data_IF_830620443476
#
_entry.id   IF_830620443476
#
_cell.length_a   1.000
_cell.length_b   1.000
_cell.length_c   1.000
_cell.angle_alpha   90.00
_cell.angle_beta   90.00
_cell.angle_gamma   90.00
#
_symmetry.space_group_name_H-M   'P 1'
#
loop_
_entity.id
_entity.type
_entity.pdbx_description
1 polymer ?
#
# COMPACT_ATOMS: atom_id res chain seq x y z
N UNK A 1 -1.37 -24.17 50.25
CA UNK A 1 -0.37 -23.52 48.77
C UNK A 1 -0.43 -23.36 47.53
N UNK A 2 -1.65 -23.65 47.13
CA UNK A 2 -2.37 -23.92 45.85
C UNK A 2 -2.46 -22.39 45.82
N UNK A 3 -2.88 -21.22 46.44
CA UNK A 3 -3.30 -19.72 46.19
C UNK A 3 -2.04 -19.42 46.02
N UNK A 4 -0.94 -19.05 47.08
CA UNK A 4 0.00 -18.80 46.39
C UNK A 4 1.06 -18.74 45.17
N UNK A 5 1.28 -20.27 44.64
CA UNK A 5 1.73 -20.59 43.34
C UNK A 5 0.30 -19.92 42.10
N UNK A 6 -0.98 -20.18 42.39
CA UNK A 6 -1.59 -19.71 40.91
C UNK A 6 -1.67 -18.12 40.90
N UNK A 7 -1.11 -17.28 42.14
CA UNK A 7 -0.87 -16.07 41.98
C UNK A 7 0.24 -15.55 41.69
N UNK A 8 1.42 -16.46 41.73
CA UNK A 8 2.75 -16.20 40.92
C UNK A 8 2.55 -16.44 39.67
N UNK A 9 1.59 -17.33 39.42
CA UNK A 9 1.56 -18.12 37.92
C UNK A 9 0.69 -16.78 37.19
N UNK A 10 -0.04 -16.32 37.82
CA UNK A 10 -0.96 -14.97 37.12
C UNK A 10 0.26 -13.83 37.42
N UNK A 11 0.79 -13.55 37.99
CA UNK A 11 2.15 -12.51 37.95
C UNK A 11 2.73 -12.90 36.53
N UNK A 12 3.74 -13.57 36.48
CA UNK A 12 4.19 -14.53 35.60
C UNK A 12 3.82 -14.03 34.04
N UNK A 13 2.07 -14.41 33.98
CA UNK A 13 1.79 -13.97 32.78
C UNK A 13 1.12 -12.64 32.47
N UNK A 14 0.54 -12.14 33.61
CA UNK A 14 0.89 -10.55 33.63
C UNK A 14 2.23 -9.56 33.14
N UNK A 15 3.45 -9.58 33.81
CA UNK A 15 4.25 -9.37 33.54
C UNK A 15 4.63 -9.60 32.03
N UNK A 16 4.90 -11.25 31.55
CA UNK A 16 4.95 -11.35 30.19
C UNK A 16 4.20 -10.95 28.99
N UNK A 17 2.53 -10.77 29.28
CA UNK A 17 1.38 -10.09 28.77
C UNK A 17 2.93 -8.22 28.44
N UNK A 18 2.38 -7.86 29.65
CA UNK A 18 2.72 -6.34 30.05
C UNK A 18 3.87 -6.08 28.71
N UNK A 19 5.48 -7.11 28.90
CA UNK A 19 6.21 -6.95 28.28
C UNK A 19 6.09 -7.21 26.98
N UNK A 20 5.36 -7.97 26.07
CA UNK A 20 4.89 -7.98 24.65
C UNK A 20 4.20 -6.96 24.13
N UNK A 21 3.38 -6.68 24.81
CA UNK A 21 2.41 -5.21 24.75
C UNK A 21 3.07 -3.65 24.74
N UNK A 22 4.36 -3.28 24.90
CA UNK A 22 5.24 -2.58 24.95
C UNK A 22 5.81 -2.73 24.67
N UNK A 23 6.21 -3.65 23.45
CA UNK A 23 7.12 -4.19 22.78
C UNK A 23 6.14 -3.56 21.63
N UNK A 24 5.13 -4.10 21.32
CA UNK A 24 4.35 -3.54 20.03
C UNK A 24 4.08 -2.46 20.44
N UNK A 25 3.90 -1.50 21.22
CA UNK A 25 4.06 -0.20 21.14
C UNK A 25 5.22 0.64 20.67
N UNK A 26 6.37 -0.05 21.04
CA UNK A 26 8.06 0.01 20.77
C UNK A 26 7.83 0.37 19.21
N UNK A 27 7.39 -1.40 18.85
CA UNK A 27 7.52 -1.32 17.41
C UNK A 27 6.37 -0.40 16.69
N UNK A 28 5.37 0.05 17.18
CA UNK A 28 4.55 1.03 16.23
C UNK A 28 4.80 2.53 16.46
N UNK A 29 5.85 2.63 16.88
CA UNK A 29 6.45 3.90 17.39
C UNK A 29 7.42 3.93 16.53
N UNK A 30 8.22 3.52 16.25
CA UNK A 30 9.29 3.10 15.22
C UNK A 30 8.85 2.92 14.22
N UNK A 31 7.74 2.41 13.38
CA UNK A 31 7.00 2.70 11.81
C UNK A 31 6.50 3.99 11.51
N UNK A 32 5.28 4.17 12.46
CA UNK A 32 5.59 5.41 12.65
C UNK A 32 6.55 6.91 12.61
N UNK A 33 7.74 6.16 13.57
CA UNK A 33 8.42 7.86 12.87
C UNK A 33 9.54 7.62 11.62
N UNK A 34 9.63 6.39 11.64
CA UNK A 34 10.23 5.70 9.56
C UNK A 34 9.11 6.76 9.01
N UNK A 35 7.85 6.38 9.05
CA UNK A 35 6.94 6.97 7.69
C UNK A 35 6.93 8.29 8.12
N UNK A 36 6.85 9.18 9.61
CA UNK A 36 7.37 10.36 9.42
C UNK A 36 8.45 11.04 8.39
N UNK A 37 9.49 10.16 9.01
CA UNK A 37 10.57 10.33 8.00
C UNK A 37 10.54 10.30 6.39
N UNK A 38 10.15 9.49 6.01
CA UNK A 38 9.68 9.31 4.70
C UNK A 38 8.92 10.26 4.52
N UNK A 39 7.51 11.05 4.92
CA UNK A 39 6.52 11.93 3.84
C UNK A 39 7.53 12.99 4.08
N UNK A 40 8.48 13.72 5.63
CA UNK A 40 9.56 14.32 5.30
C UNK A 40 10.18 14.44 4.04
N UNK A 41 10.54 13.31 3.94
CA UNK A 41 11.94 13.35 2.65
C UNK A 41 11.23 13.37 1.41
N UNK A 42 10.12 13.18 0.93
CA UNK A 42 8.86 13.62 -0.01
C UNK A 42 8.44 14.63 -0.03
N UNK A 43 8.28 15.42 0.98
CA UNK A 43 7.81 16.92 1.11
C UNK A 43 9.01 18.27 0.90
N UNK A 44 10.56 17.32 0.95
CA UNK A 44 11.78 18.14 0.70
C UNK A 44 12.11 18.32 -0.50
N UNK A 45 11.84 16.81 -1.31
CA UNK A 45 11.92 16.31 -2.57
C UNK A 45 10.81 17.70 -3.46
N UNK A 46 9.61 17.67 -3.36
CA UNK A 46 8.94 18.31 -3.64
C UNK A 46 9.34 19.90 -3.68
N UNK A 47 9.79 20.58 -2.72
CA UNK A 47 9.98 21.45 -2.65
C UNK A 47 11.12 21.45 -3.37
N UNK A 48 12.43 20.84 -3.67
CA UNK A 48 13.61 21.27 -4.56
C UNK A 48 12.98 21.32 -5.84
N UNK A 49 12.38 19.61 -6.61
CA UNK A 49 11.91 20.08 -7.76
C UNK A 49 11.33 21.52 -8.24
N UNK A 50 10.30 21.98 -7.38
CA UNK A 50 9.80 23.16 -7.36
C UNK A 50 10.78 24.08 -7.59
N UNK A 51 11.68 24.50 -6.81
CA UNK A 51 12.64 25.47 -6.71
C UNK A 51 13.22 25.58 -8.07
N UNK A 52 14.05 23.94 -8.18
CA UNK A 52 15.15 23.78 -9.31
C UNK A 52 13.64 24.28 -10.54
N UNK A 53 12.57 23.66 -10.67
CA UNK A 53 11.92 24.40 -11.96
C UNK A 53 11.50 25.70 -12.18
N UNK A 54 11.68 26.41 -11.48
CA UNK A 54 11.20 27.97 -11.22
C UNK A 54 12.67 28.63 -12.02
N UNK A 55 13.94 28.03 -11.10
CA UNK A 55 15.15 28.25 -11.92
C UNK A 55 15.75 28.20 -13.03
N UNK A 56 14.98 27.03 -13.76
CA UNK A 56 15.49 26.08 -14.66
C UNK A 56 14.43 27.27 -15.61
N UNK A 57 13.11 27.40 -15.51
CA UNK A 57 11.96 28.50 -16.39
C UNK A 57 13.21 29.60 -16.19
N UNK A 58 13.70 30.30 -15.41
CA UNK A 58 14.83 31.46 -15.29
C UNK A 58 15.60 31.70 -16.15
N UNK A 59 16.75 30.24 -16.28
CA UNK A 59 17.64 30.29 -16.90
C UNK A 59 16.75 29.69 -18.47
N UNK A 60 16.34 29.17 -18.55
CA UNK A 60 15.70 28.60 -19.99
C UNK A 60 15.08 30.30 -21.07
N UNK A 61 14.33 30.95 -19.92
CA UNK A 61 14.13 32.72 -20.55
C UNK A 61 15.26 33.52 -21.06
N UNK A 62 16.20 33.19 -19.97
CA UNK A 62 17.70 33.94 -20.36
C UNK A 62 18.16 33.40 -21.50
N UNK A 63 18.55 32.18 -21.41
CA UNK A 63 19.23 31.25 -22.84
C UNK A 63 18.29 32.01 -24.29
N UNK A 64 16.43 31.88 -24.50
CA UNK A 64 15.71 32.27 -25.19
C UNK A 64 16.16 33.31 -25.61
N UNK A 65 16.33 34.62 -24.58
CA UNK A 65 16.81 36.24 -24.44
C UNK A 65 17.81 36.60 -25.43
N UNK A 66 18.93 35.56 -24.84
CA UNK A 66 20.17 35.28 -25.93
C UNK A 66 20.21 35.05 -27.33
N UNK A 67 19.35 33.85 -27.07
CA UNK A 67 19.44 33.47 -28.55
C UNK A 67 18.67 34.04 -29.72
N UNK A 68 17.41 34.82 -29.07
CA UNK A 68 16.89 36.10 -29.53
C UNK A 68 18.02 37.49 -30.34
N UNK A 69 19.19 37.23 -29.08
CA UNK A 69 19.60 38.35 -29.54
C UNK A 69 20.44 38.19 -30.87
N UNK A 70 20.95 36.84 -31.15
CA UNK A 70 21.74 36.07 -32.09
C UNK A 70 21.10 36.08 -33.20
N UNK A 71 19.84 36.17 -33.47
CA UNK A 71 18.82 36.13 -34.58
C UNK A 71 18.51 37.40 -35.23
N UNK A 72 18.54 38.28 -34.63
CA UNK A 72 17.84 39.25 -34.86
C UNK A 72 18.78 40.18 -35.66
N UNK A 73 18.60 40.39 -37.42
CA UNK A 73 19.33 40.91 -38.03
C UNK A 73 19.57 42.57 -38.17
N UNK A 74 18.63 43.10 -37.28
CA UNK A 74 19.30 44.41 -36.65
C UNK A 74 20.12 44.39 -36.03
N UNK A 75 20.60 43.66 -35.31
CA UNK A 75 22.25 43.94 -34.38
C UNK A 75 23.18 43.23 -35.42
N UNK A 76 24.11 44.34 -35.83
CA UNK A 76 25.21 43.75 -36.10
C UNK A 76 26.24 43.18 -35.43
N UNK A 77 26.73 42.13 -36.22
CA UNK A 77 27.52 40.83 -35.88
C UNK A 77 28.72 41.01 -34.92
N UNK A 78 29.41 42.22 -34.91
CA UNK A 78 30.41 42.97 -33.85
C UNK A 78 29.64 43.13 -32.38
N UNK A 79 28.38 43.19 -32.73
CA UNK A 79 27.49 43.79 -30.98
C UNK A 79 26.86 42.90 -30.57
N UNK A 80 26.97 41.43 -31.24
CA UNK A 80 25.39 40.33 -30.51
C UNK A 80 26.62 39.78 -28.83
N UNK A 81 27.98 39.77 -28.78
CA UNK A 81 28.38 39.21 -27.90
C UNK A 81 27.89 40.77 -26.54
N UNK A 82 27.95 42.14 -26.78
CA UNK A 82 27.78 42.90 -25.32
C UNK A 82 26.20 43.13 -25.66
N UNK A 83 25.48 43.04 -26.05
CA UNK A 83 24.12 42.54 -26.15
C UNK A 83 23.24 40.99 -25.16
N UNK A 84 24.20 40.17 -25.27
CA UNK A 84 23.83 38.61 -25.13
C UNK A 84 24.86 39.35 -23.66
N UNK A 85 25.34 40.10 -23.36
CA UNK A 85 26.41 40.33 -21.68
C UNK A 85 25.44 41.50 -21.02
N UNK A 86 24.41 42.03 -21.47
CA UNK A 86 23.53 42.98 -21.15
C UNK A 86 22.64 42.11 -19.89
N UNK A 87 21.94 40.66 -21.13
CA UNK A 87 21.02 39.98 -20.50
C UNK A 87 21.59 38.99 -19.42
N UNK A 88 23.05 38.45 -19.44
CA UNK A 88 23.66 37.73 -18.18
C UNK A 88 25.18 38.14 -18.21
N UNK A 89 25.69 39.00 -17.48
CA UNK A 89 26.86 39.30 -17.26
C UNK A 89 27.98 38.54 -17.25
N UNK A 90 29.28 39.11 -17.95
CA UNK A 90 30.10 38.27 -18.13
C UNK A 90 31.10 37.11 -17.66
N UNK A 91 31.00 38.03 -16.04
CA UNK A 91 31.78 37.00 -14.91
C UNK A 91 30.74 36.05 -14.35
N UNK A 92 29.39 35.81 -14.61
CA UNK A 92 28.37 35.00 -14.58
C UNK A 92 27.97 34.39 -15.40
N UNK A 93 28.79 34.49 -17.04
CA UNK A 93 28.30 33.77 -18.07
C UNK A 93 28.77 32.12 -18.30
N UNK A 94 29.63 32.19 -17.00
CA UNK A 94 30.28 30.86 -17.05
C UNK A 94 29.51 29.84 -16.03
N UNK A 95 29.33 30.68 -15.29
CA UNK A 95 28.54 30.18 -13.99
C UNK A 95 26.73 29.62 -14.41
N UNK A 96 26.33 30.42 -15.31
CA UNK A 96 25.05 30.50 -16.24
C UNK A 96 24.88 29.21 -17.16
N UNK A 97 26.39 29.06 -17.81
CA UNK A 97 26.44 27.61 -18.36
C UNK A 97 26.42 26.36 -18.03
N UNK A 98 26.92 26.48 -16.70
CA UNK A 98 27.43 25.28 -16.15
C UNK A 98 26.12 24.76 -15.12
N UNK A 99 25.27 25.79 -14.72
CA UNK A 99 23.98 25.59 -14.15
C UNK A 99 22.96 25.08 -15.52
N UNK A 100 22.68 25.76 -16.43
CA UNK A 100 22.02 25.48 -17.28
C UNK A 100 22.59 24.30 -17.91
N UNK A 101 23.76 23.48 -18.05
CA UNK A 101 24.09 22.20 -18.45
C UNK A 101 23.43 20.82 -17.41
N UNK A 102 23.83 21.34 -16.56
CA UNK A 102 23.56 20.54 -15.06
C UNK A 102 21.97 19.70 -15.42
N UNK A 103 22.50 18.50 -15.39
CA UNK A 103 21.29 17.54 -15.83
C UNK A 103 20.55 17.71 -14.51
N UNK A 104 19.27 17.46 -14.65
CA UNK A 104 18.61 17.16 -13.43
C UNK A 104 18.99 16.15 -12.19
N UNK A 105 19.30 16.48 -11.20
CA UNK A 105 19.67 15.53 -10.10
C UNK A 105 18.49 14.68 -10.06
N UNK A 106 18.58 13.09 -9.93
CA UNK A 106 17.93 12.20 -9.51
C UNK A 106 17.02 12.12 -8.67
N UNK A 107 15.87 12.59 -8.93
CA UNK A 107 14.66 12.96 -7.60
C UNK A 107 14.95 12.29 -6.09
N UNK A 108 15.42 11.14 -6.40
CA UNK A 108 15.58 10.38 -5.31
C UNK A 108 17.48 10.87 -4.19
N UNK A 109 17.60 11.38 -4.96
CA UNK A 109 19.03 11.66 -4.83
C UNK A 109 18.69 13.17 -3.90
N UNK A 110 17.63 14.08 -3.77
CA UNK A 110 17.49 15.09 -2.49
C UNK A 110 16.75 14.71 -1.36
N UNK A 111 16.15 13.28 -1.56
CA UNK A 111 15.16 12.66 -0.38
C UNK A 111 16.66 12.08 0.11
N UNK A 112 17.55 11.48 -0.25
CA UNK A 112 18.38 11.07 0.50
C UNK A 112 19.71 12.25 1.48
N UNK A 113 19.70 13.15 0.35
CA UNK A 113 20.76 14.26 1.06
C UNK A 113 20.23 14.66 2.46
N UNK A 114 18.59 14.62 2.24
CA UNK A 114 17.50 15.30 3.16
C UNK A 114 17.93 14.81 4.68
N UNK A 115 17.79 13.32 4.56
CA UNK A 115 18.31 11.74 5.53
C UNK A 115 19.66 12.37 6.09
N UNK A 116 20.61 12.47 5.08
CA UNK A 116 21.75 13.02 5.53
C UNK A 116 21.89 14.05 6.93
N UNK A 117 20.87 14.78 6.41
CA UNK A 117 21.07 16.11 7.36
C UNK A 117 19.87 16.16 8.64
N UNK A 118 19.21 15.04 8.80
CA UNK A 118 18.16 15.20 10.00
C UNK A 118 18.83 14.13 10.53
N UNK A 119 19.96 13.44 10.17
CA UNK A 119 20.57 12.04 10.93
C UNK A 119 20.42 11.62 12.28
N UNK A 120 20.90 13.05 13.31
CA UNK A 120 21.04 12.89 14.45
C UNK A 120 19.95 12.88 15.24
N UNK A 121 18.38 13.38 14.41
CA UNK A 121 17.11 13.18 14.88
C UNK A 121 16.78 11.70 15.01
N UNK A 122 17.02 11.28 13.53
CA UNK A 122 16.73 10.11 13.03
C UNK A 122 17.33 8.89 14.63
N UNK A 123 18.74 9.23 14.27
CA UNK A 123 19.76 8.00 15.76
C UNK A 123 19.10 8.22 16.83
N UNK A 124 19.18 9.47 17.35
CA UNK A 124 18.31 9.82 19.02
C UNK A 124 16.85 9.14 18.98
N UNK A 125 16.02 9.31 18.22
CA UNK A 125 14.87 8.87 18.16
C UNK A 125 14.80 6.76 17.60
N UNK A 126 15.03 6.33 16.70
CA UNK A 126 15.26 4.86 16.34
C UNK A 126 16.26 3.91 16.99
N UNK A 127 17.38 4.49 17.25
CA UNK A 127 18.34 3.53 17.95
C UNK A 127 18.01 3.08 18.78
N UNK A 128 17.47 3.77 19.73
CA UNK A 128 17.22 3.32 21.52
C UNK A 128 16.14 2.46 20.87
N UNK A 129 15.72 2.03 20.37
CA UNK A 129 14.35 1.02 19.73
C UNK A 129 14.93 -0.12 19.19
N UNK A 130 15.30 0.18 18.18
CA UNK A 130 16.70 -0.76 17.16
C UNK A 130 17.47 -1.57 18.34
N UNK A 131 17.63 -1.26 19.07
CA UNK A 131 18.74 -1.52 20.08
C UNK A 131 18.23 -2.68 20.99
N UNK A 132 17.45 -2.58 21.34
CA UNK A 132 16.14 -3.47 22.60
C UNK A 132 15.46 -4.20 21.88
N UNK A 133 15.15 -4.14 20.54
CA UNK A 133 14.21 -4.66 19.78
C UNK A 133 14.90 -5.98 18.77
N UNK A 134 15.01 -7.11 19.31
CA UNK A 134 15.50 -8.15 18.28
C UNK A 134 14.15 -8.87 17.20
N UNK A 135 15.04 -8.23 15.69
CA UNK A 135 14.17 -8.12 14.59
C UNK A 135 14.79 -9.70 13.43
N UNK A 136 14.06 -10.77 13.30
CA UNK A 136 14.29 -11.90 13.25
C UNK A 136 13.68 -11.46 11.73
N UNK A 137 14.15 -11.78 10.43
CA UNK A 137 13.97 -11.50 9.16
C UNK A 137 14.22 -12.66 7.93
N UNK A 138 13.16 -12.78 7.25
CA UNK A 138 13.38 -13.65 6.23
C UNK A 138 13.97 -13.79 5.22
N UNK A 139 14.44 -12.82 4.54
CA UNK A 139 15.18 -12.25 3.91
C UNK A 139 16.83 -12.59 4.85
N UNK A 140 18.04 -13.13 4.38
CA UNK A 140 19.12 -13.29 4.83
C UNK A 140 20.18 -11.95 4.70
N UNK A 141 20.14 -11.45 3.53
CA UNK A 141 20.95 -10.40 3.89
C UNK A 141 20.42 -8.90 4.45
N UNK A 142 18.78 -9.16 4.63
CA UNK A 142 18.10 -8.15 5.76
C UNK A 142 18.82 -8.58 6.86
N UNK A 143 18.41 -9.83 7.17
CA UNK A 143 18.70 -10.21 8.45
C UNK A 143 20.70 -9.96 8.99
N UNK A 144 21.24 -9.76 7.97
CA UNK A 144 23.21 -9.78 7.83
C UNK A 144 23.54 -8.07 8.54
N UNK A 145 22.25 -7.76 8.00
CA UNK A 145 22.46 -6.24 7.28
C UNK A 145 21.99 -5.60 9.36
N UNK A 146 21.23 -6.53 9.76
CA UNK A 146 20.66 -5.88 11.33
C UNK A 146 21.69 -6.36 12.15
N UNK A 147 22.55 -7.10 12.00
CA UNK A 147 23.41 -7.88 12.94
C UNK A 147 24.37 -7.46 12.83
N UNK A 148 25.31 -7.16 11.83
CA UNK A 148 26.18 -6.14 11.49
C UNK A 148 25.73 -4.64 11.99
N UNK A 149 24.49 -4.00 12.11
CA UNK A 149 23.88 -3.02 12.39
C UNK A 149 24.34 -2.76 14.29
N UNK A 150 23.51 -4.69 14.93
CA UNK A 150 23.67 -4.44 15.90
C UNK A 150 24.92 -4.09 16.55
N UNK A 151 26.11 -5.23 16.13
CA UNK A 151 27.59 -5.19 15.96
C UNK A 151 28.09 -4.08 16.38
N UNK A 152 28.12 -2.95 15.03
CA UNK A 152 28.71 -2.26 14.94
C UNK A 152 28.16 -0.74 16.36
N UNK A 153 26.92 -0.76 16.28
CA UNK A 153 26.79 0.28 17.35
C UNK A 153 27.31 -0.55 18.95
N UNK A 154 27.04 -1.46 19.09
CA UNK A 154 27.53 -2.31 20.20
C UNK A 154 29.42 -1.71 20.98
N UNK A 155 29.94 -1.94 19.45
CA UNK A 155 31.36 -2.00 19.58
C UNK A 155 32.03 -0.85 19.66
N UNK A 156 31.29 0.39 19.29
CA UNK A 156 32.20 1.87 19.48
C UNK A 156 33.00 2.08 18.08
N UNK A 157 33.52 0.97 18.01
CA UNK A 157 35.01 1.26 16.67
C UNK A 157 34.03 2.28 15.59
N UNK A 158 35.70 3.57 15.12
CA UNK A 158 35.15 4.31 14.19
C UNK A 158 34.89 3.05 12.60
N UNK A 159 34.14 3.68 12.05
CA UNK A 159 33.57 3.52 10.71
C UNK A 159 34.75 2.53 9.49
N UNK A 160 35.97 3.16 9.81
CA UNK A 160 37.14 4.11 9.05
C UNK A 160 38.21 2.40 9.10
N UNK A 161 37.68 1.40 10.15
CA UNK A 161 38.21 0.40 9.89
C UNK A 161 37.83 -1.43 9.53
N UNK A 162 36.21 -1.15 8.82
CA UNK A 162 35.49 -1.63 8.41
C UNK A 162 35.42 -1.91 6.62
N UNK A 163 35.66 -3.35 6.25
CA UNK A 163 35.80 -2.89 4.66
C UNK A 163 34.65 -3.09 4.03
N UNK A 164 34.50 -2.20 2.69
CA UNK A 164 33.04 -2.30 1.90
C UNK A 164 32.81 -3.64 1.95
N UNK A 165 33.49 -4.65 1.57
CA UNK A 165 32.86 -6.21 1.28
C UNK A 165 32.15 -6.48 2.43
N UNK A 166 32.56 -6.05 3.97
CA UNK A 166 32.07 -6.75 4.68
C UNK A 166 30.72 -6.13 5.46
N UNK A 167 30.04 -4.84 4.44
CA UNK A 167 29.20 -4.44 4.75
C UNK A 167 27.95 -4.63 4.12
N UNK A 168 26.95 -5.32 4.71
CA UNK A 168 25.69 -6.08 3.95
C UNK A 168 24.70 -4.93 3.17
N UNK A 169 24.76 -5.07 1.46
CA UNK A 169 24.74 -3.64 0.99
C UNK A 169 22.69 -4.60 0.52
N UNK A 170 23.32 -5.91 -0.37
CA UNK A 170 22.45 -6.63 -1.15
C UNK A 170 21.03 -6.54 -1.10
N UNK A 171 20.24 -6.18 0.24
CA UNK A 171 19.04 -6.20 1.00
C UNK A 171 18.33 -4.42 0.41
N UNK A 172 18.81 -3.80 -0.60
CA UNK A 172 17.95 -3.20 -1.00
C UNK A 172 18.79 -3.13 -2.09
N UNK A 173 17.83 -2.25 -3.45
CA UNK A 173 17.80 -2.08 -4.83
C UNK A 173 18.92 -1.48 -5.13
N UNK A 174 19.56 -2.20 -5.91
CA UNK A 174 21.16 -1.41 -6.79
C UNK A 174 21.23 -0.05 -7.42
N UNK A 175 19.76 0.05 -7.67
CA UNK A 175 19.25 1.78 -8.55
C UNK A 175 19.47 2.79 -7.19
N UNK A 176 19.30 2.48 -5.44
CA UNK A 176 19.24 3.10 -4.80
C UNK A 176 20.49 3.11 -3.82
N UNK A 177 21.24 2.20 -3.86
CA UNK A 177 22.38 2.17 -3.05
C UNK A 177 23.66 2.85 -3.73
N UNK A 178 23.78 3.38 -4.73
CA UNK A 178 24.41 4.83 -5.27
C UNK A 178 24.25 5.83 -4.46
N UNK A 179 22.94 6.10 -3.74
CA UNK A 179 22.73 7.17 -2.89
C UNK A 179 23.79 7.04 -1.62
N UNK A 180 23.59 5.94 -1.25
CA UNK A 180 24.62 5.63 -0.15
C UNK A 180 25.91 5.63 -0.26
N UNK A 181 26.64 4.91 -1.74
CA UNK A 181 28.22 5.25 -1.89
C UNK A 181 28.45 6.47 -2.23
N UNK A 182 29.71 7.16 -1.52
CA UNK A 182 29.70 8.34 -1.82
C UNK A 182 31.54 7.98 -2.20
N UNK A 183 32.31 8.93 -3.51
CA UNK A 183 32.74 8.92 -3.70
C UNK A 183 33.76 10.07 -2.67
N UNK A 184 35.00 9.30 -1.96
CA UNK A 184 35.54 10.00 -0.91
C UNK A 184 36.20 11.17 -1.73
N UNK A 185 36.68 12.50 -1.01
CA UNK A 185 37.66 13.25 -1.87
C UNK A 185 39.04 13.14 -1.84
N UNK A 186 39.51 12.13 -0.62
CA UNK A 186 40.84 11.83 -0.40
C UNK A 186 41.43 10.26 -1.04
N UNK A 187 40.37 9.88 -0.93
CA UNK A 187 40.78 8.24 -1.71
C UNK A 187 39.49 7.95 -3.14
N UNK A 188 39.82 7.60 -4.30
CA UNK A 188 39.13 6.97 -5.38
C UNK A 188 38.30 5.84 -4.96
N UNK A 189 38.50 4.91 -3.48
CA UNK A 189 37.64 4.27 -3.01
C UNK A 189 36.32 4.68 -2.77
N UNK A 190 35.38 3.77 -2.98
CA UNK A 190 33.64 3.97 -2.79
C UNK A 190 33.57 4.18 -1.58
N UNK A 191 33.52 5.02 -0.39
CA UNK A 191 33.17 5.27 1.27
C UNK A 191 31.49 4.83 0.93
N UNK A 192 31.10 4.26 1.81
CA UNK A 192 29.80 4.05 2.16
C UNK A 192 29.54 5.63 3.60
N UNK A 193 28.05 6.23 3.20
CA UNK A 193 27.68 7.04 3.71
C UNK A 193 26.90 6.39 5.07
N UNK A 194 27.46 5.98 5.94
CA UNK A 194 26.94 5.50 7.16
C UNK A 194 25.68 5.93 7.60
N UNK A 195 25.55 7.45 7.83
CA UNK A 195 24.15 8.10 7.97
C UNK A 195 23.06 7.36 7.38
N UNK A 196 23.10 7.45 6.32
CA UNK A 196 21.98 7.06 4.79
C UNK A 196 21.99 5.17 4.95
N UNK A 197 23.23 4.62 5.33
CA UNK A 197 22.83 3.42 5.74
C UNK A 197 21.97 2.87 7.28
N UNK A 198 22.50 3.27 7.99
CA UNK A 198 21.51 2.79 9.00
C UNK A 198 20.00 3.00 8.60
N UNK A 199 19.61 4.81 8.15
CA UNK A 199 18.28 4.94 7.70
C UNK A 199 17.58 3.95 6.77
N UNK A 200 18.72 3.23 5.72
CA UNK A 200 18.17 2.58 4.69
C UNK A 200 17.86 1.24 5.53
N UNK A 201 18.63 0.72 6.76
CA UNK A 201 18.38 -0.64 7.20
C UNK A 201 16.91 0.04 7.95
N UNK A 202 16.66 0.58 8.38
CA UNK A 202 15.32 1.22 9.57
C UNK A 202 14.33 1.07 8.44
N UNK A 203 14.41 1.89 7.04
CA UNK A 203 13.38 1.94 6.38
C UNK A 203 13.19 0.41 5.85
N UNK A 204 13.79 -0.48 5.52
CA UNK A 204 13.64 -2.14 4.90
C UNK A 204 13.00 -2.88 5.94
N UNK A 205 13.42 -2.91 7.58
CA UNK A 205 12.56 -3.23 8.28
C UNK A 205 11.30 -2.95 8.52
N UNK A 206 10.80 -1.37 8.51
CA UNK A 206 9.44 -0.91 8.69
C UNK A 206 8.73 -1.51 7.28
N UNK A 207 9.34 -1.57 6.15
CA UNK A 207 8.74 -2.41 5.22
C UNK A 207 8.50 -3.63 5.45
N UNK A 208 9.44 -4.71 6.04
CA UNK A 208 9.45 -5.97 6.17
C UNK A 208 8.04 -5.95 7.17
N UNK A 209 8.43 -5.12 8.56
CA UNK A 209 7.32 -5.40 9.24
C UNK A 209 5.39 -5.48 8.43
N UNK A 210 5.24 -4.35 7.93
CA UNK A 210 4.09 -4.20 7.02
C UNK A 210 3.71 -5.32 6.06
N UNK A 211 4.91 -5.88 5.59
CA UNK A 211 4.71 -6.67 4.29
C UNK A 211 4.98 -8.46 5.16
N UNK A 212 4.73 -8.47 6.91
CA UNK A 212 4.99 -9.51 7.30
C UNK A 212 6.50 -10.73 7.22
N UNK A 213 7.60 -9.70 6.69
CA UNK A 213 9.00 -10.60 6.69
C UNK A 213 10.11 -10.51 7.35
N UNK A 214 9.72 -9.61 8.48
CA UNK A 214 9.97 -8.92 9.59
C UNK A 214 9.26 -9.35 10.71
N UNK A 215 9.80 -10.48 11.57
CA UNK A 215 8.95 -10.49 12.84
C UNK A 215 9.56 -10.34 14.17
N UNK A 216 8.87 -10.39 14.90
CA UNK A 216 9.95 -9.89 16.09
C UNK A 216 9.05 -10.86 17.40
N UNK A 217 9.77 -12.05 18.44
CA UNK A 217 9.51 -12.60 18.95
C UNK A 217 8.37 -12.73 20.06
N UNK A 218 8.98 -11.24 20.83
CA UNK A 218 8.30 -10.73 21.91
C UNK A 218 6.83 -9.82 21.47
N UNK A 219 6.60 -9.99 20.54
CA UNK A 219 5.37 -8.73 20.17
C UNK A 219 4.03 -9.99 20.26
N UNK A 220 2.90 -8.89 20.09
CA UNK A 220 1.86 -9.56 19.80
C UNK A 220 1.45 -9.51 18.45
N UNK A 221 1.77 -8.59 18.13
CA UNK A 221 1.12 -8.20 16.41
C UNK A 221 1.82 -8.85 15.39
N UNK A 222 3.57 -8.64 15.77
CA UNK A 222 4.65 -9.05 14.50
C UNK A 222 5.38 -10.49 14.98
N UNK A 223 4.56 -11.12 16.02
CA UNK A 223 5.34 -12.56 16.28
C UNK A 223 5.01 -13.29 15.26
N UNK A 224 6.16 -14.51 14.74
CA UNK A 224 5.80 -15.53 13.41
C UNK A 224 5.20 -16.62 14.09
N UNK A 225 4.17 -16.71 13.37
CA UNK A 225 3.32 -18.25 14.02
C UNK A 225 3.99 -19.04 14.14
N UNK A 226 5.39 -19.35 13.92
CA UNK A 226 5.93 -20.61 14.01
C UNK A 226 6.53 -20.39 15.23
N UNK A 227 6.53 -19.18 16.38
CA UNK A 227 6.95 -19.10 17.54
C UNK A 227 5.47 -19.07 18.72
N UNK A 228 4.44 -19.60 17.92
CA UNK A 228 3.43 -19.66 18.62
C UNK A 228 3.05 -21.25 18.56
N UNK A 229 3.19 -22.16 17.78
CA UNK A 229 2.87 -23.17 17.73
C UNK A 229 4.15 -24.49 18.20
N UNK A 230 3.76 -25.69 18.41
CA UNK A 230 4.77 -26.85 18.66
C UNK A 230 6.10 -26.79 17.95
N UNK A 231 7.19 -26.88 18.26
CA UNK A 231 8.28 -26.93 17.38
C UNK A 231 8.40 -28.19 16.99
N UNK A 232 8.78 -28.13 15.47
CA UNK A 232 8.15 -28.99 14.86
C UNK A 232 8.79 -30.24 14.96
N UNK A 233 10.40 -30.30 15.58
CA UNK A 233 11.25 -31.55 15.71
C UNK A 233 10.35 -32.02 17.06
N UNK A 234 10.09 -31.35 17.95
CA UNK A 234 8.98 -32.11 19.16
C UNK A 234 7.95 -32.32 18.64
N UNK A 235 6.93 -31.97 17.77
CA UNK A 235 5.87 -32.30 17.04
C UNK A 235 5.88 -33.97 16.00
N UNK A 236 7.20 -33.93 16.08
CA UNK A 236 7.64 -34.97 14.84
C UNK A 236 7.28 -36.64 15.81
N UNK A 237 8.53 -36.03 17.23
CA UNK A 237 8.75 -36.94 17.96
C UNK A 237 7.87 -37.31 18.70
N UNK A 238 6.91 -36.60 18.96
CA UNK A 238 5.67 -36.60 20.29
C UNK A 238 4.60 -36.67 19.96
N UNK A 239 4.63 -36.76 18.74
CA UNK A 239 2.63 -36.35 17.82
C UNK A 239 1.46 -37.24 18.71
N UNK A 240 2.12 -38.64 18.93
CA UNK A 240 0.96 -39.64 19.37
C UNK A 240 1.07 -39.60 20.73
N UNK A 241 1.72 -39.02 21.38
CA UNK A 241 1.82 -38.92 22.89
C UNK A 241 1.04 -37.78 23.33
N UNK A 242 1.17 -36.86 22.75
CA UNK A 242 0.28 -35.12 22.80
C UNK A 242 -1.23 -35.45 22.29
N UNK A 243 -1.04 -36.25 20.77
CA UNK A 243 -2.97 -36.58 20.52
C UNK A 243 -3.36 -36.84 21.58
N UNK A 244 -2.97 -38.28 22.23
CA UNK A 244 -3.21 -39.00 23.66
C UNK A 244 -4.00 -38.15 24.56
N UNK A 245 -2.63 -36.85 25.12
CA UNK A 245 -2.64 -35.90 25.75
C UNK A 245 -4.22 -34.80 25.90
N UNK A 246 -4.21 -34.77 24.19
CA UNK A 246 -5.35 -33.71 23.80
C UNK A 246 -6.76 -34.13 24.30
N UNK A 247 -6.95 -35.73 23.95
CA UNK A 247 -8.32 -36.09 24.13
C UNK A 247 -8.89 -35.70 22.95
N UNK A 248 -8.87 -35.23 22.24
CA UNK A 248 -9.22 -35.04 21.19
C UNK A 248 -9.65 -36.19 20.08
N UNK A 249 -10.57 -37.00 20.04
CA UNK A 249 -11.04 -38.24 19.16
C UNK A 249 -11.17 -37.38 17.87
N UNK A 250 -11.34 -36.25 17.36
CA UNK A 250 -11.70 -36.01 16.09
C UNK A 250 -9.95 -36.09 15.11
N UNK A 251 -9.28 -35.39 16.21
CA UNK A 251 -7.83 -35.05 15.72
C UNK A 251 -6.57 -36.66 15.84
N UNK A 252 -7.63 -37.61 16.27
CA UNK A 252 -6.73 -38.79 16.66
C UNK A 252 -7.32 -39.84 15.17
N UNK A 253 -8.63 -39.40 14.65
CA UNK A 253 -8.93 -40.38 13.71
C UNK A 253 -8.39 -40.00 12.01
N UNK A 254 -8.38 -40.58 11.33
CA UNK A 254 -7.58 -40.50 10.01
C UNK A 254 -8.43 -39.31 9.43
N UNK A 255 -7.78 -38.29 8.26
CA UNK A 255 -8.30 -37.61 7.66
C UNK A 255 -9.45 -38.80 6.60
N UNK A 256 -8.50 -39.71 6.09
CA UNK A 256 -9.63 -40.45 5.24
C UNK A 256 -10.48 -41.14 5.61
N UNK A 257 -10.59 -41.48 6.91
CA UNK A 257 -11.88 -42.34 7.67
C UNK A 257 -13.31 -41.32 7.84
N UNK A 258 -12.44 -40.09 8.33
CA UNK A 258 -13.56 -38.75 8.47
C UNK A 258 -14.27 -38.19 7.12
N UNK A 259 -13.19 -38.50 5.85
CA UNK A 259 -14.20 -37.99 4.71
C UNK A 259 -14.49 -38.96 3.98
N UNK A 260 -14.42 -40.23 4.08
CA UNK A 260 -15.36 -41.46 3.78
C UNK A 260 -16.58 -41.05 4.51
N UNK A 261 -16.51 -40.99 5.66
CA UNK A 261 -17.81 -41.14 6.77
C UNK A 261 -18.28 -40.16 6.45
N UNK A 262 -17.69 -38.72 6.09
CA UNK A 262 -18.97 -37.40 5.51
C UNK A 262 -19.62 -37.97 4.29
N UNK A 263 -18.48 -38.56 3.10
CA UNK A 263 -19.03 -39.18 1.84
C UNK A 263 -20.26 -40.19 1.64
N UNK A 264 -20.42 -41.45 2.79
CA UNK A 264 -21.00 -42.43 2.59
C UNK A 264 -22.69 -40.85 3.54
N UNK A 265 -22.35 -39.97 4.71
CA UNK A 265 -23.27 -39.79 5.16
C UNK A 265 -24.02 -38.73 4.34
N UNK A 266 -23.32 -37.59 3.35
CA UNK A 266 -23.88 -37.11 1.83
C UNK A 266 -24.58 -38.30 1.59
N UNK A 267 -23.83 -39.18 0.82
CA UNK A 267 -24.40 -40.48 -0.26
C UNK A 267 -25.98 -40.60 0.52
N UNK A 268 -26.20 -41.17 1.35
CA UNK A 268 -27.26 -41.78 2.27
C UNK A 268 -28.42 -40.23 1.96
N UNK A 269 -28.08 -38.85 2.97
CA UNK A 269 -28.83 -37.59 2.75
C UNK A 269 -29.07 -37.75 1.15
N UNK A 270 -28.43 -38.00 0.39
CA UNK A 270 -28.99 -37.78 -1.21
C UNK A 270 -30.51 -38.72 -1.25
N UNK A 271 -29.76 -40.00 -0.91
CA UNK A 271 -30.83 -40.80 -1.47
C UNK A 271 -32.24 -40.89 -0.67
N UNK A 272 -32.03 -40.70 0.38
CA UNK A 272 -33.14 -39.89 1.62
C UNK A 272 -34.15 -39.19 0.89
N UNK A 273 -32.86 -37.53 0.31
CA UNK A 273 -33.55 -36.59 -0.07
C UNK A 273 -34.81 -37.07 -1.35
N UNK A 274 -33.54 -37.95 -2.19
CA UNK A 274 -34.30 -38.18 -3.54
C UNK A 274 -35.92 -38.97 -3.44
N UNK A 275 -35.42 -40.28 -2.19
CA UNK A 275 -36.61 -41.39 -1.97
C UNK A 275 -38.01 -40.03 -1.67
N UNK A 276 -37.76 -39.01 -0.94
CA UNK A 276 -38.65 -37.98 -0.48
C UNK A 276 -39.04 -37.40 -1.17
N UNK A 277 -38.69 -36.82 -2.46
CA UNK A 277 -38.95 -36.11 -3.18
C UNK A 277 -40.02 -37.20 -4.09
N UNK A 278 -39.25 -38.15 -4.23
CA UNK A 278 -40.01 -39.33 -5.37
C UNK A 278 -41.16 -39.97 -4.42
N UNK A 279 -41.51 -39.75 -3.37
CA UNK A 279 -42.71 -40.30 -2.41
C UNK A 279 -43.88 -39.18 -2.30
N UNK A 280 -43.36 -38.18 -2.57
CA UNK A 280 -44.05 -36.74 -2.36
C UNK A 280 -43.70 -36.23 -0.90
N UNK A 281 -43.39 -36.98 -0.04
CA UNK A 281 -43.00 -36.50 1.21
C UNK A 281 -42.35 -35.08 1.32
N UNK A 282 -41.48 -34.63 0.60
CA UNK A 282 -41.11 -34.11 -0.06
C UNK A 282 -41.76 -32.39 0.09
N UNK A 283 -42.67 -31.62 0.29
CA UNK A 283 -43.23 -30.73 -0.12
C UNK A 283 -42.43 -29.48 -0.45
N UNK A 284 -41.51 -29.54 -0.04
CA UNK A 284 -40.81 -28.19 -0.70
C UNK A 284 -40.32 -28.48 -2.07
N UNK A 285 -40.38 -29.64 -2.93
CA UNK A 285 -40.00 -29.58 -4.16
C UNK A 285 -41.47 -30.22 -5.05
N UNK A 286 -41.46 -29.02 -6.18
CA UNK A 286 -43.01 -29.69 -7.42
C UNK A 286 -42.27 -30.46 -8.58
N UNK A 287 -42.88 -31.77 -8.39
CA UNK A 287 -42.39 -31.87 -9.33
C UNK A 287 -43.50 -31.93 -10.95
N UNK A 288 -43.07 -31.59 -11.92
CA UNK A 288 -43.99 -31.70 -13.09
C UNK A 288 -44.56 -33.21 -13.92
N UNK A 289 -45.25 -33.68 -13.88
CA UNK A 289 -45.58 -35.10 -15.02
C UNK A 289 -45.80 -34.72 -15.89
N UNK A 290 -45.88 -35.33 -17.41
CA UNK A 290 -46.13 -35.63 -18.67
C UNK A 290 -47.34 -36.64 -18.37
N UNK A 291 -47.91 -36.50 -19.58
CA UNK A 291 -49.53 -37.42 -19.73
C UNK A 291 -49.29 -39.00 -19.86
N UNK A 292 -47.63 -39.33 -19.55
CA UNK A 292 -47.23 -40.84 -19.43
C UNK A 292 -46.59 -41.31 -18.18
N UNK A 293 -46.86 -40.24 -17.22
CA UNK A 293 -46.62 -40.24 -16.14
C UNK A 293 -44.98 -39.87 -15.67
N UNK A 294 -44.40 -39.58 -16.31
CA UNK A 294 -42.61 -39.33 -16.29
C UNK A 294 -42.32 -38.21 -15.77
N UNK A 295 -41.60 -37.79 -15.20
CA UNK A 295 -41.41 -36.34 -14.47
C UNK A 295 -40.74 -36.12 -15.50
N UNK A 296 -40.95 -34.52 -15.53
CA UNK A 296 -40.36 -33.39 -16.90
C UNK A 296 -39.69 -32.31 -16.88
N UNK A 297 -40.20 -32.03 -15.38
CA UNK A 297 -39.45 -30.76 -15.08
C UNK A 297 -39.77 -30.79 -13.40
N UNK A 298 -38.64 -30.32 -12.28
CA UNK A 298 -38.64 -30.22 -10.66
C UNK A 298 -38.76 -28.70 -10.79
N UNK A 299 -39.30 -27.69 -9.67
CA UNK A 299 -39.17 -26.66 -9.39
C UNK A 299 -39.32 -26.60 -7.99
N UNK A 300 -38.14 -25.92 -7.49
CA UNK A 300 -38.12 -25.31 -5.93
C UNK A 300 -38.70 -24.20 -5.82
N UNK A 301 -39.57 -23.90 -5.37
CA UNK A 301 -40.59 -22.84 -4.92
C UNK A 301 -39.25 -21.88 -3.85
N UNK A 302 -38.41 -20.79 -4.28
CA UNK A 302 -37.79 -20.33 -3.42
C UNK A 302 -39.24 -19.25 -2.95
N UNK A 303 -39.19 -19.58 -1.60
CA UNK A 303 -39.81 -18.66 -1.14
C UNK A 303 -38.60 -17.66 -0.51
N UNK A 304 -38.71 -16.42 -0.93
CA UNK A 304 -37.48 -15.24 -0.76
C UNK A 304 -37.42 -15.68 1.34
N UNK A 305 -36.66 -15.61 1.98
CA UNK A 305 -36.58 -15.94 3.25
C UNK A 305 -36.49 -14.28 3.20
N UNK A 306 -37.52 -13.93 3.81
CA UNK A 306 -36.99 -12.05 4.34
C UNK A 306 -36.29 -11.84 5.39
N UNK A 307 -35.30 -11.37 4.85
CA UNK A 307 -33.81 -11.10 5.68
C UNK A 307 -34.21 -10.55 6.94
N UNK A 308 -35.20 -9.85 7.54
CA UNK A 308 -35.86 -9.43 8.18
C UNK A 308 -35.30 -7.89 8.22
N UNK A 309 -34.79 -7.56 7.46
CA UNK A 309 -34.03 -5.93 6.47
C UNK A 309 -35.04 -5.52 5.88
N UNK A 310 -35.44 -6.20 5.06
CA UNK A 310 -36.90 -5.17 3.92
C UNK A 310 -37.98 -5.42 5.08
N UNK A 311 -38.06 -4.30 6.35
CA UNK A 311 -39.36 -3.46 7.07
C UNK A 311 -40.56 -3.05 5.79
N UNK A 312 -41.56 -4.10 5.91
CA UNK A 312 -42.60 -3.84 5.57
C UNK A 312 -43.34 -2.35 4.98
N UNK A 313 -42.75 -1.36 5.64
CA UNK A 313 -43.10 -0.03 5.69
C UNK A 313 -42.41 0.27 3.87
N UNK A 314 -41.40 0.30 3.80
CA UNK A 314 -41.01 0.00 2.49
C UNK A 314 -41.25 -0.60 1.58
N UNK A 315 -41.58 -1.78 1.65
CA UNK A 315 -42.48 -2.37 0.54
C UNK A 315 -44.11 -1.80 -0.05
N UNK A 316 -44.52 -0.81 0.92
CA UNK A 316 -45.72 -0.31 1.04
C UNK A 316 -45.56 1.43 0.20
N UNK A 317 -44.33 1.67 -0.37
CA UNK A 317 -43.91 2.86 -0.77
C UNK A 317 -43.84 2.65 -2.53
N UNK A 318 -44.25 3.35 -3.34
CA UNK A 318 -44.70 3.88 -4.64
C UNK A 318 -42.89 3.40 -5.32
N UNK A 319 -42.51 2.76 -5.88
CA UNK A 319 -41.06 2.72 -6.39
C UNK A 319 -40.88 3.77 -7.56
N UNK A 320 -40.71 4.40 -7.22
CA UNK A 320 -40.14 5.61 -8.29
C UNK A 320 -38.86 5.44 -8.87
N UNK A 321 -38.96 6.16 -10.05
CA UNK A 321 -37.72 5.97 -11.23
C UNK A 321 -36.33 6.81 -10.65
N UNK A 322 -35.48 6.57 -10.22
CA UNK A 322 -34.19 7.50 -10.24
C UNK A 322 -34.69 8.76 -10.65
N UNK A 323 -34.86 8.91 -12.16
CA UNK A 323 -34.72 9.79 -13.03
C UNK A 323 -35.84 11.14 -12.31
N UNK A 324 -36.63 10.89 -11.73
CA UNK A 324 -37.60 11.42 -11.45
C UNK A 324 -37.43 12.15 -10.08
N UNK A 325 -36.45 11.40 -9.12
CA UNK A 325 -35.85 11.79 -8.18
C UNK A 325 -35.15 12.70 -8.43
N UNK A 326 -34.19 12.88 -9.67
CA UNK A 326 -33.16 13.72 -9.63
C UNK A 326 -33.60 14.72 -10.06
N UNK A 327 -34.36 14.88 -11.22
CA UNK A 327 -35.59 16.15 -11.74
C UNK A 327 -36.25 16.99 -10.11
N UNK A 328 -36.72 15.97 -9.60
CA UNK A 328 -37.42 16.60 -8.37
C UNK A 328 -36.23 17.39 -7.14
N UNK A 329 -35.41 16.58 -7.13
CA UNK A 329 -34.26 16.98 -6.27
C UNK A 329 -33.37 18.32 -6.97
N UNK A 330 -33.04 18.66 -8.40
CA UNK A 330 -32.88 19.71 -8.77
C UNK A 330 -33.59 20.72 -8.73
N UNK A 331 -35.01 20.34 -9.05
CA UNK A 331 -36.21 21.70 -9.03
C UNK A 331 -36.03 22.34 -7.85
N UNK A 332 -35.81 21.58 -6.84
CA UNK A 332 -35.77 21.96 -5.10
C UNK A 332 -34.46 23.12 -4.97
N UNK A 333 -33.63 22.05 -5.19
CA UNK A 333 -31.98 22.59 -4.88
C UNK A 333 -31.55 23.77 -6.23
N UNK A 334 -32.10 23.54 -7.42
CA UNK A 334 -31.18 24.21 -8.04
C UNK A 334 -29.56 23.73 -8.44
N UNK A 335 -28.94 22.61 -8.11
CA UNK A 335 -27.45 21.85 -8.57
C UNK A 335 -27.26 21.73 -9.61
N UNK A 336 -28.21 21.65 -10.39
CA UNK A 336 -27.63 22.17 -12.00
C UNK A 336 -27.02 23.01 -12.91
N UNK A 337 -27.12 24.23 -11.74
CA UNK A 337 -26.95 25.75 -12.28
C UNK A 337 -25.17 25.60 -11.89
N UNK A 338 -24.73 24.60 -10.79
CA UNK A 338 -23.32 25.06 -10.70
C UNK A 338 -22.65 24.13 -11.58
N UNK A 339 -23.32 23.27 -12.57
CA UNK A 339 -22.11 22.70 -13.55
C UNK A 339 -21.91 23.91 -14.69
N UNK A 340 -20.79 24.71 -15.15
CA UNK A 340 -20.67 25.82 -15.79
C UNK A 340 -19.56 25.23 -16.74
N UNK A 341 -19.66 25.77 -18.26
CA UNK A 341 -18.57 25.40 -19.41
C UNK A 341 -17.68 25.40 -18.57
N UNK A 342 -16.48 24.63 -19.13
CA UNK A 342 -14.77 24.52 -18.81
C UNK A 342 -14.22 26.06 -19.82
N UNK A 343 -14.75 26.23 -20.77
CA UNK A 343 -14.41 27.83 -21.64
C UNK A 343 -15.71 28.84 -21.20
N UNK A 344 -16.18 29.60 -20.68
CA UNK A 344 -16.98 30.40 -20.54
C UNK A 344 -17.33 31.55 -21.72
N UNK A 345 -15.56 31.87 -22.04
CA UNK A 345 -15.65 32.88 -22.66
C UNK A 345 -16.40 33.10 -24.14
N UNK A 346 -16.41 32.03 -24.88
CA UNK A 346 -17.02 31.24 -26.27
C UNK A 346 -18.27 30.23 -25.97
N UNK A 347 -18.64 29.79 -25.01
CA UNK A 347 -19.91 29.15 -25.48
C UNK A 347 -21.04 30.22 -25.54
N UNK A 348 -22.11 29.81 -26.43
CA UNK A 348 -23.45 30.69 -26.93
C UNK A 348 -24.13 29.80 -25.52
N UNK A 349 -24.20 28.30 -26.13
CA UNK A 349 -25.26 27.10 -25.58
C UNK A 349 -24.88 27.02 -24.49
N UNK A 350 -26.53 26.75 -23.62
CA UNK A 350 -26.57 26.27 -22.72
C UNK A 350 -26.59 24.75 -22.03
N UNK A 351 -25.86 24.26 -21.15
CA UNK A 351 -26.41 22.51 -21.06
C UNK A 351 -27.31 22.53 -20.67
N UNK A 352 -27.91 21.39 -21.59
CA UNK A 352 -29.25 20.46 -21.47
C UNK A 352 -29.12 19.88 -20.09
N UNK A 353 -29.70 20.08 -19.22
CA UNK A 353 -30.19 19.48 -18.34
C UNK A 353 -30.67 18.19 -17.62
N UNK A 354 -30.93 16.96 -19.03
CA UNK A 354 -31.64 16.27 -19.33
C UNK A 354 -29.74 15.41 -18.96
N UNK A 355 -29.15 16.21 -20.13
CA UNK A 355 -27.60 15.18 -19.70
C UNK A 355 -27.19 15.39 -18.36
N UNK A 356 -27.14 16.66 -17.78
CA UNK A 356 -26.77 16.38 -16.37
C UNK A 356 -27.24 15.49 -15.67
N UNK A 357 -28.18 15.50 -15.79
CA UNK A 357 -28.94 14.38 -14.61
C UNK A 357 -28.44 12.71 -15.13
N UNK A 358 -28.22 12.38 -16.39
CA UNK A 358 -28.03 11.01 -16.82
C UNK A 358 -26.62 11.04 -17.00
N UNK A 359 -25.89 12.19 -16.67
CA UNK A 359 -23.85 11.87 -16.09
C UNK A 359 -23.89 11.65 -14.70
N UNK A 360 -24.88 12.53 -13.99
CA UNK A 360 -24.82 12.09 -12.04
C UNK A 360 -25.53 10.75 -12.09
N UNK A 361 -26.29 10.14 -12.51
CA UNK A 361 -27.03 8.69 -12.58
C UNK A 361 -26.33 7.74 -12.74
N UNK A 362 -25.67 7.98 -13.88
CA UNK A 362 -24.31 6.96 -14.21
C UNK A 362 -23.12 6.69 -13.24
N UNK A 363 -22.67 7.67 -13.12
CA UNK A 363 -21.88 8.22 -12.07
C UNK A 363 -21.95 7.37 -11.20
N UNK A 364 -22.83 7.61 -10.30
CA UNK A 364 -23.61 7.24 -9.00
C UNK A 364 -24.05 5.73 -9.18
N UNK A 365 -24.45 4.70 -10.24
CA UNK A 365 -24.26 3.98 -10.29
C UNK A 365 -23.66 3.12 -10.55
N UNK A 366 -22.20 3.43 -11.35
CA UNK A 366 -20.71 2.92 -11.40
C UNK A 366 -20.68 2.60 -12.97
N UNK A 367 -21.64 3.12 -13.79
CA UNK A 367 -21.53 2.57 -15.12
C UNK A 367 -20.96 3.89 -15.96
N UNK A 368 -19.97 3.54 -16.12
CA UNK A 368 -18.42 4.55 -16.66
C UNK A 368 -18.67 5.20 -18.04
N UNK A 369 -18.69 6.68 -18.12
CA UNK A 369 -18.88 7.56 -19.42
C UNK A 369 -18.24 7.10 -20.57
N UNK A 370 -17.14 6.34 -20.55
CA UNK A 370 -16.37 5.87 -21.74
C UNK A 370 -17.49 5.03 -22.23
N UNK A 371 -18.26 4.42 -22.40
CA UNK A 371 -19.33 3.86 -23.39
C UNK A 371 -20.32 4.67 -23.94
N UNK A 372 -20.62 5.62 -23.62
CA UNK A 372 -21.59 6.52 -24.05
C UNK A 372 -21.05 7.24 -25.13
N UNK A 373 -19.77 8.09 -25.60
CA UNK A 373 -19.90 8.85 -26.40
C UNK A 373 -19.35 7.91 -27.79
N UNK A 374 -19.62 6.75 -27.86
CA UNK A 374 -19.82 6.06 -28.95
C UNK A 374 -21.26 5.51 -29.31
N UNK A 375 -22.09 6.00 -28.35
CA UNK A 375 -23.57 5.60 -28.89
C UNK A 375 -24.05 6.80 -29.65
N UNK A 376 -23.80 7.95 -29.30
CA UNK A 376 -24.64 9.35 -29.13
C UNK A 376 -23.97 9.25 -30.80
N UNK A 377 -23.01 9.57 -31.20
CA UNK A 377 -22.16 9.46 -33.07
C UNK A 377 -23.44 8.92 -33.42
N UNK A 378 -24.01 7.66 -33.53
CA UNK A 378 -24.77 6.40 -34.57
C UNK A 378 -25.92 6.92 -34.60
N UNK A 379 -26.59 7.34 -33.44
CA UNK A 379 -28.25 8.28 -33.45
C UNK A 379 -28.38 9.52 -33.87
N UNK A 380 -27.32 10.10 -34.15
CA UNK A 380 -27.39 11.80 -35.30
C UNK A 380 -27.23 11.09 -36.73
N UNK A 381 -27.25 9.75 -37.03
CA UNK A 381 -26.80 9.87 -39.02
C UNK A 381 -28.26 8.69 -39.31
N UNK A 382 -29.18 8.89 -38.92
CA UNK A 382 -30.56 8.54 -39.42
C UNK A 382 -31.76 9.55 -39.57
#
# INVERSE_FOLDING_TARGET
MRSKNQSRLYLFCYVNHRLRKINDHLIASFIQKVLVYQKQGDSYQKKQIESLASTDKQLRNQAYKIMLVNVNDKIPDAQVRSKAFEIVPKDEYRKFLSEFKKTNFSRDFDRWQFYGQITQKIKRNLRPIFRVIDFSCANEALHNAVQFLHMFIGTNKPFQDYSIEDIPVDFFPKSLQRFIMTKSHYDPKKCIDWDRYEFMVYWQLQKGLNDTSVHIRDSYCYRPLEDELIDIDHWETHKNQLLKELNMPLLSTSIVDILSTLETDIENKYQIVNRRIVTGENTSIKLKYNNRGAVTSWTLPYDSIDDGTNNLFFQKLPTQNISHITRFVDGVTGYSRAFTHLQPIYSKEQPEIEIIHACVIANATGTEIKKWWISVILTVMH
#
